data_IF_306413987395
#
_entry.id   IF_306413987395
#
_cell.length_a   1.000
_cell.length_b   1.000
_cell.length_c   1.000
_cell.angle_alpha   90.00
_cell.angle_beta   90.00
_cell.angle_gamma   90.00
#
_symmetry.space_group_name_H-M   'P 1'
#
loop_
_entity.id
_entity.type
_entity.pdbx_description
1 polymer ?
#
# COMPACT_ATOMS: atom_id res chain seq x y z
N UNK A 1 -16.69 27.34 20.68
CA UNK A 1 -16.87 26.37 19.50
C UNK A 1 -15.50 25.57 18.80
N UNK A 2 -15.90 24.82 19.44
CA UNK A 2 -14.18 23.83 19.62
C UNK A 2 -14.96 22.54 19.66
N UNK A 3 -15.97 21.72 18.60
CA UNK A 3 -16.24 20.71 18.78
C UNK A 3 -16.42 19.80 17.50
N UNK A 4 -15.62 20.76 16.46
CA UNK A 4 -15.35 20.00 14.79
C UNK A 4 -14.21 19.26 14.37
N UNK A 5 -13.25 19.84 15.24
CA UNK A 5 -11.70 19.45 15.15
C UNK A 5 -11.49 17.86 15.15
N UNK A 6 -12.34 16.89 16.31
CA UNK A 6 -11.94 16.37 16.46
C UNK A 6 -12.18 14.89 16.07
N UNK A 7 -13.16 14.61 14.89
CA UNK A 7 -13.19 14.07 13.20
C UNK A 7 -13.04 14.42 12.37
N UNK A 8 -11.38 14.35 11.75
CA UNK A 8 -11.03 14.54 11.04
C UNK A 8 -11.25 13.20 10.12
N UNK A 9 -12.21 12.33 10.23
CA UNK A 9 -12.57 11.62 9.51
C UNK A 9 -13.04 11.60 8.38
N UNK A 10 -12.55 11.64 7.36
CA UNK A 10 -13.06 11.85 5.22
C UNK A 10 -13.39 10.86 5.03
N UNK A 11 -14.56 10.77 4.04
CA UNK A 11 -15.31 9.63 3.51
C UNK A 11 -13.81 8.93 2.52
N UNK A 12 -13.11 9.64 2.43
CA UNK A 12 -11.62 8.86 1.76
C UNK A 12 -10.96 8.07 2.47
N UNK A 13 -10.69 8.52 3.91
CA UNK A 13 -9.98 7.63 5.00
C UNK A 13 -11.11 6.50 5.24
N UNK A 14 -11.83 6.22 4.97
CA UNK A 14 -13.12 5.72 5.37
C UNK A 14 -12.14 4.24 3.80
N UNK A 15 -12.69 5.08 2.74
CA UNK A 15 -12.68 4.20 1.27
C UNK A 15 -11.07 3.64 1.56
N UNK A 16 -9.82 4.40 1.79
CA UNK A 16 -8.66 3.60 2.00
C UNK A 16 -8.53 2.38 3.02
N UNK A 17 -8.97 2.63 4.06
CA UNK A 17 -9.72 1.71 5.02
C UNK A 17 -10.36 0.36 4.37
N UNK A 18 -11.38 0.39 3.75
CA UNK A 18 -11.95 -0.36 3.11
C UNK A 18 -11.20 -1.18 1.80
N UNK A 19 -10.00 -0.42 1.26
CA UNK A 19 -9.32 -0.99 -0.12
C UNK A 19 -7.99 -1.59 0.76
N UNK A 20 -7.51 -1.16 2.03
CA UNK A 20 -6.40 -1.57 2.72
C UNK A 20 -6.86 -3.23 3.27
N UNK A 21 -8.13 -3.05 3.78
CA UNK A 21 -8.83 -4.28 4.13
C UNK A 21 -8.80 -5.95 3.32
N UNK A 22 -9.10 -4.61 1.62
CA UNK A 22 -9.55 -6.28 0.81
C UNK A 22 -8.05 -6.34 0.00
N UNK A 23 -6.66 -5.47 0.61
CA UNK A 23 -5.43 -5.91 -0.34
C UNK A 23 -4.96 -7.01 0.79
N UNK A 24 -5.32 -6.50 2.39
CA UNK A 24 -5.02 -7.20 3.29
C UNK A 24 -5.30 -9.08 2.95
N UNK A 25 -6.69 -9.27 2.88
CA UNK A 25 -7.41 -10.20 2.72
C UNK A 25 -6.79 -11.07 1.54
N UNK A 26 -6.95 -10.47 0.21
CA UNK A 26 -6.07 -10.83 -0.80
C UNK A 26 -4.83 -11.10 -1.07
N UNK A 27 -3.97 -10.53 0.09
CA UNK A 27 -2.18 -11.16 0.38
C UNK A 27 -2.30 -11.95 0.80
N UNK A 28 -3.32 -12.48 1.77
CA UNK A 28 -3.36 -13.12 2.76
C UNK A 28 -3.66 -14.67 2.08
N UNK A 29 -4.50 -14.22 1.37
CA UNK A 29 -5.52 -15.67 0.54
C UNK A 29 -4.50 -15.66 -0.48
N UNK A 30 -3.67 -15.31 -1.18
CA UNK A 30 -2.79 -15.62 -2.19
C UNK A 30 -1.45 -16.51 -1.48
N UNK A 31 -0.93 -15.97 -0.66
CA UNK A 31 0.24 -16.18 0.19
C UNK A 31 -0.19 -17.73 0.61
N UNK A 32 -1.36 -17.95 1.15
CA UNK A 32 -1.93 -19.55 1.53
C UNK A 32 -2.02 -20.40 0.04
N UNK A 33 -2.63 -20.08 -0.73
CA UNK A 33 -3.00 -20.39 -1.99
C UNK A 33 -1.67 -20.93 -2.58
N UNK A 34 -0.77 -20.11 -2.88
CA UNK A 34 0.71 -20.51 -3.26
C UNK A 34 1.54 -21.66 -2.29
N UNK A 35 1.40 -21.23 -0.96
CA UNK A 35 2.36 -22.34 -0.05
C UNK A 35 1.09 -23.98 -0.24
N UNK A 36 0.12 -23.69 -0.58
CA UNK A 36 -0.40 -25.24 -0.75
C UNK A 36 0.11 -25.24 -2.13
N UNK A 37 0.02 -24.65 -3.15
CA UNK A 37 0.60 -25.00 -4.46
C UNK A 37 2.08 -25.60 -4.72
N UNK A 38 3.04 -25.12 -3.69
CA UNK A 38 4.35 -25.18 -3.65
C UNK A 38 4.86 -26.48 -2.84
N UNK A 39 3.76 -26.61 -1.47
CA UNK A 39 3.74 -28.16 -1.22
C UNK A 39 3.25 -29.51 -1.71
N UNK A 40 2.07 -29.21 -2.96
CA UNK A 40 1.73 -30.39 -3.59
C UNK A 40 3.10 -30.33 -4.64
N UNK A 41 4.24 -29.43 -4.85
CA UNK A 41 5.09 -29.75 -5.60
C UNK A 41 6.53 -30.02 -4.90
N UNK A 42 6.29 -30.00 -3.70
CA UNK A 42 7.47 -30.24 -2.17
C UNK A 42 8.23 -31.68 -2.41
N UNK A 43 7.69 -32.61 -3.26
CA UNK A 43 7.90 -34.12 -3.18
C UNK A 43 8.93 -34.71 -3.99
N UNK A 44 10.04 -35.29 -3.81
CA UNK A 44 10.99 -36.31 -5.02
C UNK A 44 10.04 -37.25 -5.32
N UNK A 45 8.62 -37.41 -5.06
CA UNK A 45 7.04 -38.16 -5.41
C UNK A 45 7.18 -38.14 -7.38
N UNK A 46 7.29 -39.49 -7.64
CA UNK A 46 7.32 -39.69 -9.05
C UNK A 46 6.32 -40.43 -9.60
N UNK A 47 5.64 -40.36 -10.64
CA UNK A 47 4.56 -41.40 -10.73
C UNK A 47 4.65 -42.07 -12.07
N UNK A 48 4.42 -43.13 -11.53
CA UNK A 48 4.72 -44.79 -13.10
C UNK A 48 3.42 -44.07 -14.31
N UNK A 49 4.11 -43.73 -15.50
CA UNK A 49 3.42 -43.62 -17.14
C UNK A 49 2.55 -44.79 -16.79
N UNK A 50 1.17 -45.10 -17.11
CA UNK A 50 0.43 -46.02 -17.64
C UNK A 50 0.62 -46.25 -18.81
N UNK A 51 1.02 -47.56 -18.90
CA UNK A 51 1.15 -48.34 -19.81
C UNK A 51 2.75 -48.80 -20.51
N UNK A 52 2.95 -48.45 -19.68
CA UNK A 52 5.05 -48.87 -19.56
C UNK A 52 5.20 -50.28 -19.09
N UNK A 53 6.18 -51.41 -19.78
CA UNK A 53 6.55 -52.90 -19.97
C UNK A 53 7.26 -52.19 -18.48
N UNK A 54 6.89 -54.07 -17.88
CA UNK A 54 7.91 -54.15 -16.92
C UNK A 54 9.22 -54.12 -16.97
N UNK A 55 9.79 -53.77 -18.25
CA UNK A 55 11.61 -53.62 -18.85
C UNK A 55 11.66 -51.95 -18.64
N UNK A 56 10.19 -51.30 -18.99
CA UNK A 56 10.54 -49.97 -19.03
C UNK A 56 9.67 -48.96 -18.28
N UNK A 57 10.21 -49.16 -17.01
CA UNK A 57 9.51 -48.21 -16.17
C UNK A 57 9.95 -46.49 -16.19
N UNK A 58 8.71 -45.90 -16.72
CA UNK A 58 9.32 -44.43 -16.97
C UNK A 58 8.44 -43.92 -15.95
N UNK A 59 9.41 -43.13 -15.08
CA UNK A 59 8.59 -42.57 -13.72
C UNK A 59 8.42 -40.58 -14.44
N UNK A 60 7.69 -40.15 -14.14
CA UNK A 60 7.54 -38.38 -14.18
C UNK A 60 7.23 -38.22 -13.13
N UNK A 61 8.11 -37.64 -12.46
CA UNK A 61 7.95 -36.57 -11.44
C UNK A 61 7.32 -35.30 -11.12
N UNK A 62 6.53 -35.28 -10.17
CA UNK A 62 5.27 -34.24 -10.01
C UNK A 62 5.80 -33.07 -9.86
N UNK A 63 7.09 -32.41 -9.78
CA UNK A 63 7.64 -31.70 -9.72
C UNK A 63 9.03 -32.06 -11.19
N UNK A 64 8.71 -31.00 -12.01
CA UNK A 64 9.80 -31.04 -12.89
C UNK A 64 11.17 -30.28 -12.45
N UNK A 65 12.27 -31.37 -12.84
CA UNK A 65 13.58 -30.93 -12.68
C UNK A 65 13.59 -28.92 -12.79
N UNK A 66 13.45 -28.41 -14.31
CA UNK A 66 13.20 -27.20 -14.60
C UNK A 66 11.91 -26.64 -14.40
N UNK A 67 11.57 -26.89 -13.47
CA UNK A 67 10.30 -25.35 -13.01
C UNK A 67 11.07 -24.30 -12.74
N UNK A 68 10.33 -23.27 -13.55
CA UNK A 68 10.79 -21.91 -13.26
C UNK A 68 10.01 -21.79 -12.27
N UNK A 69 10.81 -20.78 -11.14
CA UNK A 69 10.06 -20.42 -9.88
C UNK A 69 9.80 -19.08 -10.07
N UNK A 70 10.60 -18.58 -10.68
CA UNK A 70 10.20 -16.87 -10.84
C UNK A 70 8.99 -16.41 -10.92
N UNK A 71 7.81 -17.29 -11.42
CA UNK A 71 6.51 -16.84 -11.26
C UNK A 71 5.90 -17.01 -10.11
N UNK A 72 6.27 -18.03 -9.68
CA UNK A 72 5.46 -18.24 -7.96
C UNK A 72 6.34 -17.44 -7.03
N UNK A 73 7.78 -17.18 -6.67
CA UNK A 73 8.47 -16.47 -6.08
C UNK A 73 7.97 -14.84 -6.14
N UNK A 74 7.76 -14.35 -7.82
CA UNK A 74 6.77 -13.04 -7.66
C UNK A 74 6.12 -12.79 -6.66
N UNK A 75 4.64 -14.14 -7.19
CA UNK A 75 3.69 -13.81 -6.73
C UNK A 75 3.53 -13.45 -5.12
N UNK A 76 4.61 -14.46 -4.51
CA UNK A 76 5.09 -14.59 -3.14
C UNK A 76 5.41 -13.07 -2.43
N UNK A 77 6.01 -12.33 -3.31
CA UNK A 77 6.53 -11.11 -3.34
C UNK A 77 5.10 -10.05 -3.26
N UNK A 78 4.20 -10.20 -4.35
CA UNK A 78 3.67 -9.32 -4.17
C UNK A 78 2.48 -9.19 -3.16
N UNK A 79 2.62 -10.72 -2.63
CA UNK A 79 1.12 -11.06 -1.39
C UNK A 79 2.16 -10.04 -0.21
N UNK A 80 3.35 -10.49 -0.15
CA UNK A 80 4.00 -9.57 0.94
C UNK A 80 4.39 -8.00 0.99
N UNK A 81 4.55 -7.89 -0.13
CA UNK A 81 4.70 -6.33 -0.52
C UNK A 81 2.63 -5.50 -0.04
N UNK A 82 1.86 -5.92 -0.56
CA UNK A 82 0.37 -6.22 -0.56
C UNK A 82 0.27 -5.80 0.94
N UNK A 83 0.76 -6.69 2.11
CA UNK A 83 0.72 -6.57 3.59
C UNK A 83 1.26 -5.74 4.02
N UNK A 84 2.72 -5.23 3.50
CA UNK A 84 3.34 -4.36 4.17
C UNK A 84 2.52 -3.02 4.37
N UNK A 85 2.45 -3.18 2.86
CA UNK A 85 1.87 -1.86 2.25
C UNK A 85 0.39 -1.27 3.30
N UNK A 86 -0.73 -2.38 3.61
CA UNK A 86 -1.98 -2.29 3.98
C UNK A 86 -1.29 -2.44 5.48
N UNK A 87 -0.98 -2.93 6.50
CA UNK A 87 -0.10 -2.00 7.47
C UNK A 87 0.17 -1.05 7.79
N UNK A 88 1.06 -0.83 6.99
CA UNK A 88 1.67 1.16 7.12
C UNK A 88 0.83 1.86 6.81
N UNK A 89 -0.68 1.87 6.22
CA UNK A 89 -1.48 2.57 5.51
C UNK A 89 -2.70 2.71 7.07
N UNK A 90 -2.84 1.08 6.99
CA UNK A 90 -3.61 1.03 8.55
C UNK A 90 -2.85 2.12 10.12
N UNK A 91 -1.55 1.97 9.89
CA UNK A 91 -1.00 2.64 11.37
C UNK A 91 -1.44 3.91 10.61
N UNK A 92 -0.61 4.61 9.43
CA UNK A 92 -0.99 6.26 9.26
C UNK A 92 -2.55 6.58 9.57
N UNK A 93 -3.60 5.73 9.21
CA UNK A 93 -5.14 5.90 9.48
C UNK A 93 -5.24 5.84 10.81
N UNK A 94 -5.04 5.21 11.95
CA UNK A 94 -4.74 5.20 12.97
C UNK A 94 -4.29 6.32 13.86
N UNK A 95 -3.19 6.57 13.16
CA UNK A 95 -2.70 7.89 13.81
C UNK A 95 -2.89 9.19 13.46
N UNK A 96 -3.87 9.11 12.57
CA UNK A 96 -4.82 10.01 12.11
C UNK A 96 -5.82 10.58 13.03
N UNK A 97 -6.64 9.30 13.77
CA UNK A 97 -7.78 9.55 14.29
C UNK A 97 -7.30 9.39 15.89
N UNK A 98 -6.27 9.03 16.17
CA UNK A 98 -5.55 9.12 17.87
C UNK A 98 -5.29 10.80 17.62
N UNK A 99 -4.97 11.95 16.52
CA UNK A 99 -4.96 12.82 16.95
C UNK A 99 -3.13 13.39 17.23
N UNK A 100 -2.43 12.39 16.85
CA UNK A 100 -0.66 12.72 17.10
C UNK A 100 -0.58 13.76 16.30
N UNK A 101 1.02 14.43 17.26
CA UNK A 101 1.71 15.58 17.00
C UNK A 101 1.75 15.02 15.40
N UNK A 102 1.49 16.55 14.97
CA UNK A 102 1.62 16.79 13.49
C UNK A 102 3.22 16.55 12.92
N UNK A 103 4.34 16.53 13.59
CA UNK A 103 6.13 16.21 12.56
C UNK A 103 5.54 14.56 12.42
N UNK A 104 5.36 13.88 13.50
CA UNK A 104 5.79 12.29 13.42
C UNK A 104 4.28 11.89 12.63
N UNK A 105 2.99 12.42 12.40
CA UNK A 105 1.98 12.12 11.39
C UNK A 105 2.26 12.80 10.19
N UNK A 106 3.60 13.72 9.60
CA UNK A 106 3.70 13.85 8.20
C UNK A 106 4.99 13.12 8.05
N UNK A 107 5.80 12.95 8.98
CA UNK A 107 6.79 11.76 8.79
C UNK A 107 6.18 10.79 8.14
N UNK A 108 5.30 10.01 8.67
CA UNK A 108 4.60 8.72 8.72
C UNK A 108 3.61 8.72 7.26
N UNK A 109 3.47 10.22 7.02
CA UNK A 109 2.20 9.94 5.55
C UNK A 109 2.98 10.08 4.33
N UNK A 110 4.47 10.78 4.67
CA UNK A 110 5.00 10.64 3.57
C UNK A 110 6.17 9.01 3.13
N UNK A 111 6.08 8.45 4.53
CA UNK A 111 6.84 6.80 4.42
C UNK A 111 5.65 6.40 4.02
N UNK A 112 4.29 6.64 3.88
CA UNK A 112 3.45 5.65 3.50
C UNK A 112 3.23 5.54 1.81
N UNK A 113 3.34 7.34 1.62
CA UNK A 113 3.20 7.22 0.27
C UNK A 113 4.31 6.72 -0.55
N UNK A 114 5.58 6.63 -0.11
CA UNK A 114 6.74 6.35 -0.82
C UNK A 114 6.22 5.20 -1.19
N UNK A 115 6.10 4.59 0.21
CA UNK A 115 5.70 2.75 0.25
C UNK A 115 5.14 2.06 -0.42
N UNK A 116 3.65 3.12 -1.00
CA UNK A 116 2.80 2.26 -1.40
C UNK A 116 3.10 2.68 -2.94
N UNK A 117 3.77 3.69 -3.56
CA UNK A 117 4.68 3.89 -4.78
C UNK A 117 5.22 2.47 -5.32
N UNK A 118 6.11 2.59 -4.49
CA UNK A 118 7.36 1.42 -5.03
C UNK A 118 6.89 0.07 -4.52
N UNK A 119 5.67 -0.69 -4.00
CA UNK A 119 5.06 -1.13 -3.68
C UNK A 119 3.96 -1.60 -5.11
N UNK A 120 3.44 -0.47 -5.28
CA UNK A 120 2.66 -0.35 -6.58
C UNK A 120 3.23 -0.54 -7.69
N UNK A 121 4.46 -0.41 -7.70
CA UNK A 121 5.56 -0.12 -9.08
C UNK A 121 5.72 -1.49 -9.65
N UNK A 122 6.19 -2.52 -8.20
CA UNK A 122 6.91 -3.74 -7.80
C UNK A 122 5.80 -4.74 -8.48
N UNK A 123 4.55 -4.50 -7.69
CA UNK A 123 3.02 -5.43 -8.48
C UNK A 123 3.33 -5.16 -10.15
N UNK A 124 2.88 -3.92 -10.15
CA UNK A 124 2.94 -3.80 -11.91
C UNK A 124 4.03 -4.51 -12.45
N UNK A 125 5.44 -4.60 -12.13
CA UNK A 125 6.12 -5.26 -13.13
C UNK A 125 6.28 -7.09 -12.60
N UNK A 126 5.87 -7.59 -11.85
CA UNK A 126 5.82 -8.76 -11.43
C UNK A 126 4.50 -9.15 -11.98
N UNK A 127 3.75 -8.59 -12.35
CA UNK A 127 2.26 -8.50 -12.83
C UNK A 127 2.72 -8.75 -14.29
N UNK A 128 3.16 -7.76 -15.21
CA UNK A 128 4.31 -7.92 -16.45
C UNK A 128 4.40 -9.35 -16.51
N UNK A 129 5.68 -9.47 -16.10
CA UNK A 129 6.67 -10.36 -16.27
C UNK A 129 6.05 -11.75 -15.97
N UNK A 130 4.68 -12.30 -14.84
CA UNK A 130 4.33 -13.14 -14.92
C UNK A 130 3.36 -13.66 -15.99
N UNK A 131 2.73 -12.16 -16.55
CA UNK A 131 1.86 -12.80 -17.66
C UNK A 131 2.79 -12.60 -19.07
N UNK A 132 4.18 -12.00 -18.66
CA UNK A 132 4.76 -12.28 -20.55
C UNK A 132 5.42 -14.11 -20.03
N UNK A 133 5.93 -14.20 -19.30
CA UNK A 133 6.28 -15.29 -18.88
C UNK A 133 5.64 -17.34 -19.16
N UNK A 134 4.10 -16.62 -18.87
CA UNK A 134 3.10 -18.02 -18.66
C UNK A 134 2.95 -17.22 -20.35
N UNK A 135 2.75 -16.67 -21.16
CA UNK A 135 2.29 -16.33 -22.38
C UNK A 135 3.41 -17.31 -23.32
N UNK A 136 5.09 -17.26 -23.19
CA UNK A 136 5.54 -18.31 -23.81
C UNK A 136 5.19 -19.74 -23.43
N UNK A 137 4.34 -20.25 -24.08
CA UNK A 137 4.00 -21.71 -24.16
C UNK A 137 4.77 -22.52 -24.87
N UNK A 138 6.05 -23.60 -24.41
CA UNK A 138 6.63 -24.43 -25.54
C UNK A 138 5.91 -25.23 -26.51
N UNK A 139 6.37 -25.96 -27.53
CA UNK A 139 5.43 -26.87 -27.98
C UNK A 139 5.95 -27.93 -26.81
N UNK A 140 5.01 -29.15 -26.85
CA UNK A 140 6.01 -30.27 -25.78
C UNK A 140 5.93 -31.52 -26.83
N UNK A 141 7.53 -31.69 -26.59
CA UNK A 141 7.98 -32.94 -27.09
C UNK A 141 6.85 -33.99 -27.47
N UNK A 142 7.18 -34.69 -28.43
CA UNK A 142 6.41 -35.91 -28.55
C UNK A 142 6.24 -37.16 -27.71
N UNK A 143 7.89 -36.98 -27.28
CA UNK A 143 8.45 -37.82 -26.20
C UNK A 143 8.90 -37.35 -25.05
N UNK A 144 8.31 -38.11 -23.97
CA UNK A 144 8.66 -37.28 -22.51
C UNK A 144 10.34 -37.68 -21.80
N UNK A 145 10.90 -38.48 -22.88
CA UNK A 145 12.46 -38.14 -22.82
C UNK A 145 13.00 -37.35 -23.09
N UNK A 146 12.26 -36.02 -23.80
CA UNK A 146 13.38 -35.35 -24.31
C UNK A 146 12.46 -33.33 -23.63
N UNK A 147 11.71 -33.66 -22.83
CA UNK A 147 11.42 -32.83 -21.26
C UNK A 147 12.07 -32.21 -20.84
N UNK A 148 13.50 -32.61 -20.22
CA UNK A 148 14.47 -32.72 -19.67
C UNK A 148 15.55 -30.97 -20.46
N UNK A 149 15.04 -30.74 -21.30
CA UNK A 149 15.22 -29.91 -22.17
C UNK A 149 14.53 -28.62 -22.20
N UNK A 150 13.34 -28.57 -21.53
CA UNK A 150 12.21 -27.55 -21.78
C UNK A 150 12.03 -27.27 -20.39
N UNK A 151 11.96 -25.39 -20.45
CA UNK A 151 11.89 -24.55 -19.21
C UNK A 151 10.37 -25.17 -19.17
N UNK A 152 9.97 -25.28 -17.71
CA UNK A 152 8.09 -25.35 -17.86
C UNK A 152 8.05 -24.24 -16.83
N UNK A 153 6.73 -23.38 -16.97
CA UNK A 153 6.15 -22.84 -15.96
C UNK A 153 4.96 -23.39 -15.36
N UNK A 154 4.81 -23.01 -14.03
CA UNK A 154 4.24 -23.95 -13.09
C UNK A 154 2.97 -24.26 -14.03
N UNK A 155 1.95 -22.83 -14.20
CA UNK A 155 0.40 -23.45 -14.66
C UNK A 155 0.68 -23.93 -15.79
N UNK A 156 1.76 -24.17 -17.05
CA UNK A 156 1.92 -24.86 -17.96
C UNK A 156 2.28 -26.13 -17.77
N UNK A 157 3.13 -26.87 -16.81
CA UNK A 157 3.32 -27.91 -16.01
C UNK A 157 2.39 -28.63 -15.60
N UNK A 158 0.96 -28.10 -14.40
CA UNK A 158 -0.03 -28.53 -14.26
C UNK A 158 -0.77 -28.47 -14.79
N UNK A 159 -1.31 -27.69 -15.82
CA UNK A 159 -2.22 -27.45 -16.48
C UNK A 159 -2.36 -28.33 -18.04
N UNK A 160 -1.24 -28.62 -18.34
CA UNK A 160 -0.85 -29.23 -20.08
C UNK A 160 0.06 -30.04 -20.07
N UNK A 161 1.56 -29.90 -19.46
CA UNK A 161 2.24 -31.02 -19.51
C UNK A 161 1.74 -32.86 -18.72
N UNK A 162 1.56 -32.24 -17.68
CA UNK A 162 1.54 -33.47 -16.34
C UNK A 162 0.04 -34.07 -17.24
N UNK A 163 -0.69 -33.41 -17.13
CA UNK A 163 -2.05 -33.78 -17.60
C UNK A 163 -2.08 -34.72 -19.02
N UNK A 164 -0.84 -34.46 -19.98
CA UNK A 164 -0.91 -35.61 -21.70
C UNK A 164 -0.32 -36.57 -21.34
N UNK A 165 0.36 -36.81 -19.82
CA UNK A 165 1.18 -38.13 -19.90
C UNK A 165 0.25 -38.86 -18.96
N UNK A 166 -0.39 -38.43 -17.64
CA UNK A 166 -1.39 -38.69 -16.83
C UNK A 166 -2.55 -37.62 -16.60
N UNK A 167 -3.84 -38.61 -17.31
CA UNK A 167 -5.29 -37.98 -17.55
C UNK A 167 -5.41 -37.48 -15.99
N UNK A 168 -5.38 -38.37 -14.57
CA UNK A 168 -5.84 -38.36 -13.35
C UNK A 168 -5.12 -37.39 -12.58
N UNK A 169 -4.55 -36.48 -13.35
CA UNK A 169 -3.89 -35.55 -12.13
C UNK A 169 -4.37 -34.86 -10.92
N UNK A 170 -5.68 -34.31 -10.74
CA UNK A 170 -6.17 -33.38 -9.56
C UNK A 170 -6.11 -35.26 -8.59
N UNK A 171 -6.22 -36.45 -8.72
CA UNK A 171 -6.23 -37.25 -7.92
C UNK A 171 -5.07 -37.32 -7.19
N UNK A 172 -3.68 -37.39 -8.03
CA UNK A 172 -2.43 -37.17 -7.75
C UNK A 172 -1.88 -36.46 -6.73
N UNK A 173 -2.52 -35.28 -7.48
CA UNK A 173 -1.73 -33.92 -6.58
C UNK A 173 -2.98 -34.19 -5.01
N UNK A 174 -4.20 -34.78 -4.99
CA UNK A 174 -5.07 -34.19 -3.77
C UNK A 174 -5.60 -33.02 -3.66
N UNK A 175 -5.85 -32.46 -5.17
CA UNK A 175 -6.40 -31.20 -5.06
C UNK A 175 -6.32 -30.36 -6.60
N UNK A 176 -7.38 -29.91 -6.87
CA UNK A 176 -7.59 -29.26 -8.40
C UNK A 176 -6.56 -28.22 -9.20
N UNK A 177 -5.38 -29.05 -9.17
CA UNK A 177 -3.94 -27.85 -9.28
C UNK A 177 -3.92 -27.30 -10.14
N UNK A 178 -4.43 -27.61 -11.47
CA UNK A 178 -4.61 -26.52 -12.66
C UNK A 178 -5.15 -25.23 -12.25
N UNK A 179 -6.62 -25.61 -11.30
CA UNK A 179 -7.36 -24.21 -10.63
C UNK A 179 -6.84 -23.18 -10.27
N UNK A 180 -5.96 -23.77 -9.16
CA UNK A 180 -4.88 -23.27 -8.13
C UNK A 180 -3.96 -22.72 -8.70
N UNK A 181 -2.91 -23.25 -9.53
CA UNK A 181 -2.03 -22.61 -10.58
C UNK A 181 -2.72 -21.17 -11.16
N UNK A 182 -3.95 -21.02 -12.24
CA UNK A 182 -4.26 -20.71 -12.40
C UNK A 182 -4.81 -19.12 -11.82
N UNK A 183 -5.38 -19.37 -10.35
CA UNK A 183 -6.39 -18.53 -9.57
C UNK A 183 -4.88 -17.53 -8.56
N UNK A 184 -3.71 -18.60 -8.91
CA UNK A 184 -2.67 -17.70 -8.19
C UNK A 184 -2.55 -16.41 -9.30
N UNK A 185 -2.02 -17.10 -10.30
CA UNK A 185 -1.99 -15.78 -11.44
C UNK A 185 -2.70 -14.52 -11.69
N UNK A 186 -4.52 -15.04 -11.66
CA UNK A 186 -5.25 -14.04 -11.72
C UNK A 186 -5.83 -13.54 -10.58
N UNK A 187 -5.23 -13.49 -9.19
CA UNK A 187 -5.36 -13.14 -8.43
C UNK A 187 -4.30 -11.59 -8.33
N UNK A 188 -3.16 -11.83 -8.85
CA UNK A 188 -2.29 -10.71 -8.91
C UNK A 188 -2.93 -9.70 -9.70
N UNK A 189 -3.94 -9.81 -10.41
CA UNK A 189 -4.76 -8.62 -11.37
C UNK A 189 -5.36 -7.94 -10.31
N UNK A 190 -6.68 -8.20 -9.67
CA UNK A 190 -6.92 -7.78 -8.70
C UNK A 190 -6.14 -6.50 -7.60
N UNK A 191 -5.29 -7.67 -7.03
CA UNK A 191 -4.63 -7.15 -6.31
C UNK A 191 -3.56 -5.44 -6.76
N UNK A 192 -2.87 -6.05 -7.94
CA UNK A 192 -2.02 -4.83 -8.54
C UNK A 192 -3.03 -3.37 -8.61
N UNK A 193 -4.36 -3.66 -9.19
CA UNK A 193 -5.37 -3.06 -9.26
C UNK A 193 -5.79 -1.88 -7.64
N UNK A 194 -5.79 -2.85 -7.28
CA UNK A 194 -6.31 -2.23 -5.53
C UNK A 194 -4.91 -1.40 -5.16
N UNK A 195 -3.91 -1.75 -5.33
CA UNK A 195 -2.84 -1.48 -5.23
C UNK A 195 -2.57 0.29 -5.93
N UNK A 196 -2.56 -0.07 -6.89
CA UNK A 196 -2.82 1.20 -7.97
C UNK A 196 -3.79 2.21 -7.38
N UNK A 197 -5.05 1.82 -7.26
CA UNK A 197 -5.98 2.54 -6.46
C UNK A 197 -5.63 3.12 -5.29
N UNK A 198 -4.69 2.40 -4.36
CA UNK A 198 -4.77 2.48 -2.67
C UNK A 198 -3.79 3.86 -2.67
N UNK A 199 -2.49 3.80 -3.71
CA UNK A 199 -1.45 4.85 -4.61
C UNK A 199 -1.74 6.15 -4.63
N UNK A 200 -3.40 5.96 -5.40
CA UNK A 200 -3.62 7.46 -5.66
C UNK A 200 -4.76 8.31 -4.24
N UNK A 201 -5.37 7.41 -4.04
CA UNK A 201 -6.13 7.52 -2.48
C UNK A 201 -5.19 8.49 -1.16
N UNK A 202 -4.57 7.05 -0.90
CA UNK A 202 -3.27 8.09 0.09
C UNK A 202 -2.27 9.83 -0.98
N UNK A 203 -2.32 9.39 -1.95
CA UNK A 203 -1.36 10.51 -2.23
C UNK A 203 -2.34 11.75 -2.44
N UNK A 204 -3.41 11.31 -2.45
CA UNK A 204 -4.97 12.55 -2.03
C UNK A 204 -4.77 12.74 -0.90
N UNK A 205 -5.19 11.95 0.04
CA UNK A 205 -4.93 11.96 1.59
C UNK A 205 -4.24 12.94 2.26
N UNK A 206 -2.60 12.57 1.26
CA UNK A 206 -1.63 13.25 1.56
C UNK A 206 -1.78 14.60 1.57
N UNK A 207 -2.04 14.63 -0.12
CA UNK A 207 -2.09 16.54 -0.27
C UNK A 207 -3.38 17.46 0.19
N UNK A 208 -4.23 16.72 0.70
CA UNK A 208 -5.02 17.11 1.13
C UNK A 208 -5.07 17.29 2.96
N UNK A 209 -4.13 16.56 3.36
CA UNK A 209 -3.47 16.79 5.15
C UNK A 209 -2.27 17.58 5.17
N UNK A 210 -1.88 18.28 3.79
CA UNK A 210 -0.55 19.23 3.35
C UNK A 210 0.71 18.74 4.42
N UNK A 211 0.47 17.26 4.19
CA UNK A 211 2.15 16.13 4.23
C UNK A 211 3.20 16.92 3.64
N UNK A 212 3.07 17.36 2.48
CA UNK A 212 4.14 17.50 1.34
C UNK A 212 4.40 19.45 1.91
N UNK A 213 3.48 19.99 2.82
CA UNK A 213 3.87 21.22 2.91
C UNK A 213 5.42 21.61 3.57
N UNK A 214 5.87 22.55 2.63
CA UNK A 214 7.28 22.75 3.58
C UNK A 214 7.45 23.71 5.09
N UNK A 215 7.85 23.15 5.76
CA UNK A 215 7.88 23.72 7.43
C UNK A 215 8.07 25.09 6.91
N UNK A 216 6.81 25.78 7.13
CA UNK A 216 7.54 27.33 7.70
C UNK A 216 7.85 27.24 9.05
N UNK A 217 9.11 27.55 9.38
CA UNK A 217 9.57 27.58 10.30
C UNK A 217 8.68 28.75 11.30
N UNK A 218 8.41 27.87 12.44
CA UNK A 218 7.78 28.92 13.65
C UNK A 218 9.27 29.49 13.66
N UNK A 219 9.24 30.87 13.74
CA UNK A 219 10.49 31.58 14.21
C UNK A 219 10.53 31.13 15.69
N UNK A 220 11.52 30.60 16.03
CA UNK A 220 12.37 30.08 17.95
C UNK A 220 12.44 31.56 18.71
N UNK A 221 11.07 32.23 18.61
CA UNK A 221 11.24 33.63 19.27
C UNK A 221 11.11 33.42 20.64
N UNK A 222 11.46 32.55 21.61
CA UNK A 222 11.54 32.16 22.96
C UNK A 222 12.61 32.39 23.89
N UNK A 223 13.49 33.14 22.91
CA UNK A 223 15.21 33.03 24.11
C UNK A 223 15.68 34.68 24.33
N UNK A 224 15.20 35.10 23.40
CA UNK A 224 15.76 36.97 23.68
C UNK A 224 14.59 37.46 24.31
N UNK A 225 13.80 37.36 25.48
CA UNK A 225 13.39 38.56 26.39
C UNK A 225 13.10 37.95 27.63
N UNK A 226 14.03 38.03 28.32
CA UNK A 226 14.35 37.89 29.99
C UNK A 226 15.83 38.09 30.71
N UNK A 227 16.82 38.90 30.14
CA UNK A 227 18.04 39.07 30.54
C UNK A 227 18.11 40.62 30.49
N UNK A 228 16.99 41.59 31.50
CA UNK A 228 17.17 43.11 31.61
C UNK A 228 16.88 43.20 32.70
N UNK A 229 17.23 44.16 33.10
CA UNK A 229 17.74 44.38 34.72
C UNK A 229 17.02 43.96 36.06
N UNK A 230 18.50 43.49 37.15
CA UNK A 230 17.97 43.44 38.31
C UNK A 230 19.50 44.46 38.60
N UNK A 231 18.66 45.79 39.02
CA UNK A 231 19.66 46.95 39.08
C UNK A 231 18.26 47.95 39.76
N UNK A 232 18.90 48.23 40.77
CA UNK A 232 18.46 48.96 42.04
C UNK A 232 17.17 49.57 41.99
N UNK A 233 16.73 49.77 42.85
CA UNK A 233 16.06 51.19 43.78
C UNK A 233 15.14 50.59 45.14
N UNK A 234 15.13 50.76 46.35
CA UNK A 234 15.15 51.60 47.02
C UNK A 234 14.42 53.05 46.92
N UNK A 235 13.31 53.05 48.14
CA UNK A 235 12.68 54.03 48.84
C UNK A 235 11.56 55.17 48.08
N UNK A 236 10.72 55.26 48.31
CA UNK A 236 9.64 56.20 48.55
C UNK A 236 10.36 57.51 48.57
N UNK A 237 9.38 58.50 48.02
CA UNK A 237 8.85 59.32 48.51
C UNK A 237 7.04 59.92 48.05
N UNK A 238 6.65 60.12 48.72
CA UNK A 238 4.62 60.49 48.28
C UNK A 238 4.64 61.92 48.00
N UNK A 239 4.10 62.22 46.66
CA UNK A 239 3.34 63.91 46.81
C UNK A 239 2.57 63.76 45.49
N UNK A 240 1.26 64.17 46.36
CA UNK A 240 0.15 63.55 45.62
C UNK A 240 -0.28 65.68 45.80
N UNK A 241 -0.99 66.67 45.21
CA UNK A 241 -1.41 66.80 44.07
C UNK A 241 -1.35 67.95 42.86
N UNK A 242 -1.33 68.06 41.42
CA UNK A 242 -1.61 69.68 40.91
C UNK A 242 -2.42 68.99 39.75
N UNK A 243 -4.22 69.24 40.02
CA UNK A 243 -4.59 69.55 38.67
C UNK A 243 -4.04 70.48 37.93
N UNK A 244 -4.33 70.25 36.37
CA UNK A 244 -4.46 70.92 35.28
C UNK A 244 -5.39 70.78 34.71
N UNK A 245 -6.61 71.43 34.15
CA UNK A 245 -7.40 71.51 33.13
C UNK A 245 -6.94 71.89 31.45
N UNK A 246 -7.78 72.03 30.58
CA UNK A 246 -7.52 72.39 29.43
C UNK A 246 -6.70 71.28 28.63
N UNK A 247 -7.11 71.64 27.19
CA UNK A 247 -8.59 71.92 26.36
C UNK A 247 -8.59 70.48 25.10
N UNK A 248 -9.80 70.77 24.35
CA UNK A 248 -10.16 69.57 23.65
C UNK A 248 -9.69 69.70 22.31
N UNK A 249 -9.48 68.95 21.47
CA UNK A 249 -9.78 68.74 20.33
C UNK A 249 -7.99 68.32 19.60
N UNK A 250 -8.47 66.73 18.88
CA UNK A 250 -7.32 66.43 18.42
C UNK A 250 -8.42 65.28 17.44
N UNK A 251 -8.66 65.43 16.34
CA UNK A 251 -9.62 64.54 15.39
C UNK A 251 -8.39 63.25 15.17
N UNK A 252 -8.63 62.11 15.13
CA UNK A 252 -8.05 61.07 14.72
C UNK A 252 -8.72 59.86 14.21
N UNK A 253 -8.79 59.59 12.69
CA UNK A 253 -9.14 59.22 12.03
C UNK A 253 -9.03 57.53 12.39
N UNK A 254 -10.11 57.10 12.10
CA UNK A 254 -10.56 55.55 12.24
C UNK A 254 -10.77 54.92 10.56
N UNK A 255 -9.55 54.76 10.08
CA UNK A 255 -9.76 53.72 9.02
C UNK A 255 -10.20 52.11 9.28
N UNK A 256 -11.75 52.50 8.32
CA UNK A 256 -12.79 51.03 8.33
C UNK A 256 -12.03 50.36 7.41
N UNK A 257 -11.66 49.27 7.97
CA UNK A 257 -10.96 48.04 7.44
C UNK A 257 -11.96 46.90 7.17
N UNK A 258 -12.18 47.04 5.73
CA UNK A 258 -13.11 45.94 4.63
C UNK A 258 -13.20 44.65 5.68
N UNK A 259 -14.49 44.46 6.09
CA UNK A 259 -14.98 42.54 5.37
C UNK A 259 -14.53 42.65 4.02
N UNK A 260 -13.48 41.31 3.71
CA UNK A 260 -13.65 40.74 2.51
C UNK A 260 -13.96 39.51 2.40
N UNK A 261 -14.65 39.24 1.68
CA UNK A 261 -15.75 38.57 1.28
C UNK A 261 -14.82 36.63 1.62
N UNK A 262 -15.44 35.86 2.19
CA UNK A 262 -16.16 34.93 1.39
C UNK A 262 -15.95 33.89 0.17
N UNK A 263 -15.19 32.67 0.39
CA UNK A 263 -14.95 31.81 -0.58
C UNK A 263 -15.62 30.39 -0.32
N UNK A 264 -16.82 30.76 -0.91
CA UNK A 264 -18.15 29.78 -0.97
C UNK A 264 -17.33 28.92 -2.68
N UNK A 265 -16.56 27.61 -2.05
CA UNK A 265 -16.88 26.52 -2.89
C UNK A 265 -17.79 25.60 -2.97
N UNK A 266 -18.67 25.77 -3.33
CA UNK A 266 -20.20 24.84 -3.10
C UNK A 266 -21.01 25.27 -4.28
N UNK A 267 -21.05 24.55 -5.03
CA UNK A 267 -21.53 25.22 -6.30
C UNK A 267 -21.26 24.28 -7.36
N UNK A 268 -21.79 23.40 -8.00
CA UNK A 268 -21.69 22.48 -9.16
C UNK A 268 -22.47 20.94 -9.36
N UNK A 269 -24.10 21.52 -9.31
CA UNK A 269 -24.96 20.45 -10.12
C UNK A 269 -25.30 19.29 -10.12
N UNK A 270 -26.41 19.29 -9.37
CA UNK A 270 -27.12 17.67 -9.43
C UNK A 270 -27.61 17.85 -10.98
N UNK A 271 -28.16 16.66 -11.57
CA UNK A 271 -29.39 16.30 -12.41
C UNK A 271 -28.71 16.06 -13.87
N UNK A 272 -28.24 15.11 -15.11
CA UNK A 272 -29.31 14.38 -15.58
C UNK A 272 -29.54 13.25 -15.59
#
# INVERSE_FOLDING_TARGET
MASFSILRVTVLSYFILITVLLILGLSISEIVLEGKVLSAFSNNLQVQVPGTSLAEWLFVPIRPRNLKSGGSEGIIVVGILGVLCALLQMAWILMSWWGMRNFIFRGLGRLTCTVTLICTTASLAILGYVFIEESQRPVLPEYYTFWHDLNFTREFWACTAFPSQISNTDEIYGLAICAHAQAGRWMILPLSNLLLALSILTFVQAWRMNVFGLRKEFPTNILDVEKGDQGSRQSQSSVIPRLQLQRPGELDRKPEILHRNRWSLLGFYAKS
#
